data_IF_112919425642
#
_entry.id   IF_112919425642
#
_cell.length_a   1.000
_cell.length_b   1.000
_cell.length_c   1.000
_cell.angle_alpha   90.00
_cell.angle_beta   90.00
_cell.angle_gamma   90.00
#
_symmetry.space_group_name_H-M   'P 1'
#
loop_
_entity.id
_entity.type
_entity.pdbx_description
1 polymer ?
#
# COMPACT_ATOMS: atom_id res chain seq x y z
N UNK A 1 -19.01 1.15 12.83
CA UNK A 1 -19.44 1.83 11.87
C UNK A 1 -18.64 0.64 10.38
N UNK A 2 -19.38 1.06 9.50
CA UNK A 2 -19.44 0.31 8.45
C UNK A 2 -18.37 -0.07 7.97
N UNK A 3 -17.73 -1.46 7.45
CA UNK A 3 -16.59 -2.11 7.02
C UNK A 3 -16.46 -1.48 5.45
N UNK A 4 -16.33 -0.85 4.81
CA UNK A 4 -16.56 -0.09 3.90
C UNK A 4 -15.88 -0.65 2.54
N UNK A 5 -16.59 -1.11 2.06
CA UNK A 5 -17.12 -2.24 0.76
C UNK A 5 -15.33 -1.72 0.08
N UNK A 6 -14.60 -2.59 0.73
CA UNK A 6 -13.62 -2.91 0.15
C UNK A 6 -13.94 -3.51 -1.57
N UNK A 7 -13.75 -2.68 -2.36
CA UNK A 7 -13.90 -3.32 -3.96
C UNK A 7 -13.14 -4.37 -3.78
N UNK A 8 -13.14 -5.83 -4.72
CA UNK A 8 -12.33 -6.35 -4.75
C UNK A 8 -11.43 -6.20 -5.83
N UNK A 9 -10.00 -5.34 -5.20
CA UNK A 9 -9.25 -5.29 -6.59
C UNK A 9 -8.78 -6.68 -6.58
N UNK A 10 -8.39 -6.40 -7.77
CA UNK A 10 -7.37 -7.57 -8.05
C UNK A 10 -6.19 -8.02 -7.46
N UNK A 11 -5.42 -9.49 -7.18
CA UNK A 11 -4.59 -9.54 -6.96
C UNK A 11 -3.13 -9.23 -7.49
N UNK A 12 -3.64 -8.84 -8.46
CA UNK A 12 -2.95 -8.09 -9.91
C UNK A 12 -2.74 -6.58 -9.47
N UNK A 13 -3.44 -5.89 -9.21
CA UNK A 13 -4.14 -4.30 -9.58
C UNK A 13 -2.89 -4.27 -7.79
N UNK A 14 -3.10 -4.84 -6.73
CA UNK A 14 -2.97 -4.87 -5.47
C UNK A 14 -1.51 -5.07 -5.85
N UNK A 15 -1.17 -5.55 -6.05
CA UNK A 15 1.03 -5.58 -6.68
C UNK A 15 1.18 -4.20 -7.14
N UNK A 16 0.32 -4.08 -8.40
CA UNK A 16 0.76 -2.97 -9.19
C UNK A 16 0.87 -1.76 -7.90
N UNK A 17 -0.53 -1.21 -7.34
CA UNK A 17 -0.38 -0.28 -6.37
C UNK A 17 0.83 -0.18 -5.32
N UNK A 18 1.34 -1.83 -4.82
CA UNK A 18 2.26 -1.62 -4.19
C UNK A 18 3.71 -1.39 -4.56
N UNK A 19 3.94 -1.62 -5.80
CA UNK A 19 5.05 -0.84 -6.67
C UNK A 19 5.39 0.37 -6.76
N UNK A 20 3.89 1.02 -7.18
CA UNK A 20 3.79 2.53 -7.43
C UNK A 20 4.05 3.26 -5.90
N UNK A 21 3.60 2.56 -4.92
CA UNK A 21 3.88 3.53 -3.92
C UNK A 21 5.14 3.05 -2.92
N UNK A 22 5.67 2.37 -3.30
CA UNK A 22 7.34 1.96 -3.28
C UNK A 22 8.00 2.98 -4.63
N UNK A 23 7.70 3.03 -5.38
CA UNK A 23 8.36 4.03 -5.89
C UNK A 23 8.58 5.77 -5.60
N UNK A 24 6.84 5.56 -5.40
CA UNK A 24 7.00 7.19 -4.35
C UNK A 24 7.23 7.20 -2.79
N UNK A 25 7.47 6.20 -2.58
CA UNK A 25 8.89 6.37 -1.29
C UNK A 25 9.85 6.54 -1.47
N UNK A 26 10.42 5.77 -2.62
CA UNK A 26 11.56 6.08 -2.93
C UNK A 26 11.60 7.19 -3.49
N UNK A 27 11.41 8.26 -3.98
CA UNK A 27 11.37 9.52 -4.62
C UNK A 27 10.69 10.52 -3.16
N UNK A 28 10.40 9.84 -2.38
CA UNK A 28 9.88 11.23 -1.10
C UNK A 28 11.71 10.86 -0.49
N UNK A 29 12.24 9.42 0.02
CA UNK A 29 13.92 9.38 -0.19
C UNK A 29 14.48 10.23 -0.53
N UNK A 30 14.51 10.65 -1.98
CA UNK A 30 15.59 10.88 -2.58
C UNK A 30 15.33 12.24 -2.19
N UNK A 31 13.98 13.60 -2.19
CA UNK A 31 13.53 14.28 -2.06
C UNK A 31 14.22 15.04 -0.55
N UNK A 32 14.06 14.07 0.10
CA UNK A 32 14.50 14.09 2.30
C UNK A 32 15.79 14.13 1.74
N UNK A 33 16.38 13.66 0.99
CA UNK A 33 18.35 13.60 0.73
C UNK A 33 18.25 14.62 0.40
N UNK A 34 17.91 15.53 -0.95
CA UNK A 34 18.50 16.54 -1.22
C UNK A 34 17.89 18.21 -0.92
N UNK A 35 16.91 17.84 0.57
CA UNK A 35 16.42 18.82 1.23
C UNK A 35 15.18 19.30 0.97
N UNK A 36 14.70 19.04 0.02
CA UNK A 36 13.27 19.75 -0.56
C UNK A 36 12.38 18.75 -0.28
N UNK A 37 11.97 17.94 0.51
CA UNK A 37 11.21 18.04 1.61
C UNK A 37 10.01 18.79 2.24
N UNK A 38 9.20 19.56 1.43
CA UNK A 38 8.03 20.04 2.19
C UNK A 38 7.53 19.23 2.91
N UNK A 39 7.14 18.05 2.91
CA UNK A 39 6.10 17.20 3.57
C UNK A 39 6.57 15.92 4.23
N UNK A 40 6.87 16.00 5.37
CA UNK A 40 7.31 14.63 5.88
C UNK A 40 6.47 13.68 6.50
N UNK A 41 4.91 14.16 7.02
CA UNK A 41 3.76 13.45 6.79
C UNK A 41 3.27 12.58 5.70
N UNK A 42 3.54 12.67 4.45
CA UNK A 42 3.89 11.79 3.20
C UNK A 42 4.11 10.41 3.43
N UNK A 43 5.40 10.32 4.26
CA UNK A 43 5.74 8.91 4.68
C UNK A 43 5.10 7.98 5.26
N UNK A 44 4.61 8.48 6.41
CA UNK A 44 3.59 7.74 7.33
C UNK A 44 2.31 7.79 6.44
N UNK A 45 1.59 8.17 5.32
CA UNK A 45 0.78 8.14 4.69
C UNK A 45 1.18 6.65 4.15
N UNK A 46 1.76 6.48 3.02
CA UNK A 46 2.47 5.61 2.00
C UNK A 46 2.87 4.55 2.98
N UNK A 47 3.54 4.66 3.59
CA UNK A 47 4.16 3.24 4.67
C UNK A 47 2.57 2.60 5.25
N UNK A 48 1.54 2.97 5.92
CA UNK A 48 0.06 2.79 5.96
C UNK A 48 -0.35 2.60 4.83
N UNK A 49 -0.25 2.83 3.15
CA UNK A 49 -1.25 2.44 2.44
C UNK A 49 -0.57 0.97 1.81
N UNK A 50 0.91 1.03 2.07
CA UNK A 50 1.33 -0.39 1.41
C UNK A 50 0.95 -1.40 2.70
N UNK A 51 1.26 -1.09 4.07
CA UNK A 51 0.69 -2.49 4.83
C UNK A 51 -0.99 -2.68 4.41
N UNK A 52 -1.83 -1.71 4.38
CA UNK A 52 -3.06 -1.87 4.11
C UNK A 52 -3.22 -2.83 2.79
N UNK A 53 -2.32 -2.83 1.89
CA UNK A 53 -2.44 -3.13 0.33
C UNK A 53 -2.21 -4.77 0.70
N UNK A 54 -0.83 -4.97 1.57
CA UNK A 54 -0.14 -5.97 1.99
C UNK A 54 -0.96 -7.03 3.04
N UNK A 55 -1.27 -6.10 4.03
CA UNK A 55 -2.71 -7.07 4.40
C UNK A 55 -4.03 -7.69 3.65
N UNK A 56 -4.46 -6.90 2.80
CA UNK A 56 -5.61 -7.42 1.50
C UNK A 56 -4.72 -8.21 1.23
N UNK A 57 -3.68 -8.72 0.74
CA UNK A 57 -3.33 -9.30 -0.13
C UNK A 57 -3.35 -10.55 0.74
N UNK A 58 -2.71 -10.48 2.12
CA UNK A 58 -2.85 -11.88 2.82
C UNK A 58 -4.31 -12.26 3.37
N UNK A 59 -5.17 -11.71 3.36
CA UNK A 59 -6.27 -11.84 3.53
C UNK A 59 -7.28 -12.73 2.34
N UNK A 60 -6.51 -12.12 1.11
CA UNK A 60 -7.25 -13.07 0.40
C UNK A 60 -6.87 -14.28 0.00
N UNK A 61 -5.14 -14.19 0.27
CA UNK A 61 -4.69 -15.64 0.25
C UNK A 61 -5.09 -16.80 1.63
N UNK A 62 -5.23 -16.40 2.47
CA UNK A 62 -6.14 -16.94 3.81
C UNK A 62 -7.50 -17.14 3.11
N UNK A 63 -8.60 -16.67 3.04
CA UNK A 63 -9.36 -17.38 2.14
C UNK A 63 -9.34 -18.29 1.14
N UNK A 64 -8.79 -18.32 0.00
CA UNK A 64 -8.23 -19.27 -0.85
C UNK A 64 -8.08 -20.49 -0.19
N UNK A 65 -7.72 -20.21 1.03
CA UNK A 65 -7.08 -21.75 1.53
C UNK A 65 -8.47 -22.14 2.46
N UNK A 66 -8.98 -21.61 2.96
CA UNK A 66 -10.58 -22.10 3.63
C UNK A 66 -11.56 -22.59 2.94
N UNK A 67 -11.46 -22.35 1.35
CA UNK A 67 -12.20 -22.56 0.40
C UNK A 67 -12.00 -24.14 -0.19
N UNK A 68 -11.04 -25.00 0.54
CA UNK A 68 -10.81 -26.20 -0.01
C UNK A 68 -9.98 -26.71 0.72
#
# INVERSE_FOLDING_TARGET
MAKKTLKKINNKEIKTKISDLRKELLNLRFKKRSGQLENTSQFKKIRKEIAKYMTQKNNDLIKGKQDA
#
